data_IF_907122719513
#
_entry.id   IF_907122719513
#
_cell.length_a   1.000
_cell.length_b   1.000
_cell.length_c   1.000
_cell.angle_alpha   90.00
_cell.angle_beta   90.00
_cell.angle_gamma   90.00
#
_symmetry.space_group_name_H-M   'P 1'
#
loop_
_entity.id
_entity.type
_entity.pdbx_description
1 polymer ?
#
# COMPACT_ATOMS: atom_id res chain seq x y z
N UNK A 1 -10.55 -5.33 0.78
CA UNK A 1 -11.77 -4.89 0.82
C UNK A 1 -11.38 -4.18 2.24
N UNK A 2 -11.24 -2.64 1.92
CA UNK A 2 -10.77 -1.62 3.34
C UNK A 2 -11.57 -0.33 2.41
N UNK A 3 -11.57 0.58 3.61
CA UNK A 3 -12.56 1.65 3.59
C UNK A 3 -12.08 2.42 1.88
N UNK A 4 -10.18 2.40 1.61
CA UNK A 4 -10.21 2.75 0.37
C UNK A 4 -10.61 2.47 -1.07
N UNK A 5 -11.52 1.00 -1.08
CA UNK A 5 -11.89 0.60 -1.82
C UNK A 5 -13.15 1.05 -1.98
N UNK A 6 -13.73 1.17 -0.95
CA UNK A 6 -14.88 1.53 -0.58
C UNK A 6 -15.43 2.81 -1.19
N UNK A 7 -14.24 4.05 -0.58
CA UNK A 7 -14.03 5.80 -1.18
C UNK A 7 -13.69 5.53 -2.92
N UNK A 8 -13.11 4.63 -3.33
CA UNK A 8 -12.60 4.50 -5.01
C UNK A 8 -14.05 4.92 -5.22
N UNK A 9 -14.76 3.63 -5.13
CA UNK A 9 -15.73 3.45 -5.41
C UNK A 9 -16.86 4.50 -5.58
N UNK A 10 -17.39 5.33 -4.51
CA UNK A 10 -17.66 6.74 -4.32
C UNK A 10 -17.23 7.89 -5.36
N UNK A 11 -15.84 7.86 -5.29
CA UNK A 11 -15.17 8.39 -6.25
C UNK A 11 -15.63 8.13 -7.90
N UNK A 12 -15.68 7.05 -7.93
CA UNK A 12 -15.81 6.96 -9.23
C UNK A 12 -17.01 6.66 -9.79
N UNK A 13 -18.16 6.41 -9.13
CA UNK A 13 -19.63 6.69 -8.80
C UNK A 13 -19.48 8.79 -9.38
N UNK A 14 -19.42 8.90 -8.36
CA UNK A 14 -19.61 10.70 -8.73
C UNK A 14 -18.76 11.42 -9.98
N UNK A 15 -17.95 10.51 -10.03
CA UNK A 15 -17.32 10.95 -11.25
C UNK A 15 -18.23 10.55 -12.70
N UNK A 16 -18.85 9.26 -12.47
CA UNK A 16 -19.46 8.92 -13.46
C UNK A 16 -20.91 9.60 -13.67
N UNK A 17 -21.30 9.82 -12.42
CA UNK A 17 -22.80 11.29 -12.63
C UNK A 17 -22.63 12.35 -12.29
N UNK A 18 -21.22 12.84 -13.16
CA UNK A 18 -20.98 14.34 -13.19
C UNK A 18 -20.78 15.12 -12.23
N UNK A 19 -20.88 14.39 -10.77
CA UNK A 19 -20.98 15.20 -9.71
C UNK A 19 -19.66 15.99 -9.44
N UNK A 20 -18.35 15.56 -9.80
CA UNK A 20 -17.12 15.99 -9.51
C UNK A 20 -16.25 16.12 -10.76
N UNK A 21 -15.66 17.17 -11.24
CA UNK A 21 -15.29 17.43 -12.40
C UNK A 21 -13.90 17.24 -12.57
N UNK A 22 -13.11 16.63 -11.49
CA UNK A 22 -11.77 15.67 -10.40
C UNK A 22 -11.04 15.17 -11.84
N UNK A 23 -9.43 15.30 -12.15
CA UNK A 23 -9.17 14.44 -13.32
C UNK A 23 -9.64 12.81 -12.39
N UNK A 24 -9.18 12.03 -13.50
CA UNK A 24 -9.12 10.35 -12.96
C UNK A 24 -8.17 10.21 -12.32
N UNK A 25 -6.94 10.66 -12.40
CA UNK A 25 -5.72 10.46 -11.24
C UNK A 25 -6.49 10.81 -9.30
N UNK A 26 -7.45 11.68 -9.99
CA UNK A 26 -7.65 12.20 -8.27
C UNK A 26 -8.71 11.04 -7.96
N UNK A 27 -9.67 10.76 -8.51
CA UNK A 27 -10.59 9.98 -8.74
C UNK A 27 -10.00 8.19 -8.06
N UNK A 28 -8.90 7.85 -8.94
CA UNK A 28 -7.88 6.70 -8.78
C UNK A 28 -6.91 6.81 -7.19
N UNK A 29 -7.17 7.95 -6.47
CA UNK A 29 -6.17 8.24 -5.57
C UNK A 29 -6.09 7.41 -4.58
N UNK A 30 -7.19 6.97 -4.24
CA UNK A 30 -7.59 5.96 -2.60
C UNK A 30 -7.10 4.33 -2.77
N UNK A 31 -7.03 3.88 -4.03
CA UNK A 31 -6.92 3.27 -4.56
C UNK A 31 -5.02 2.93 -5.09
N UNK A 32 -4.33 3.78 -5.54
CA UNK A 32 -3.23 3.60 -5.47
C UNK A 32 -2.17 4.04 -4.42
N UNK A 33 -2.69 5.23 -3.20
CA UNK A 33 -2.21 5.20 -1.95
C UNK A 33 -2.65 3.60 -1.11
N UNK A 34 -3.82 2.76 -1.21
CA UNK A 34 -3.51 1.86 -0.78
C UNK A 34 -2.43 0.64 -0.91
N UNK A 35 -2.35 0.72 -2.12
CA UNK A 35 -1.43 -0.68 -3.21
C UNK A 35 -0.02 0.07 -2.79
N UNK A 36 0.49 1.37 -2.83
CA UNK A 36 1.61 1.95 -2.18
C UNK A 36 1.78 1.69 -0.87
N UNK A 37 0.94 2.17 0.03
CA UNK A 37 0.92 1.53 1.55
C UNK A 37 1.60 -0.03 1.41
N UNK A 38 0.81 -0.64 1.12
CA UNK A 38 0.93 -2.22 1.31
C UNK A 38 2.16 -2.81 0.72
N UNK A 39 2.64 -1.96 -0.55
CA UNK A 39 4.17 -2.21 -0.99
C UNK A 39 4.90 -1.70 0.15
N UNK A 40 5.25 -0.92 0.45
CA UNK A 40 5.97 -0.28 1.46
C UNK A 40 6.13 -1.13 2.69
N UNK A 41 4.75 -1.50 3.43
CA UNK A 41 5.19 -2.37 3.98
C UNK A 41 5.26 -3.97 3.96
N UNK A 42 5.31 -4.69 3.02
CA UNK A 42 6.08 -6.05 2.10
C UNK A 42 7.23 -5.24 2.24
N UNK A 43 8.09 -4.32 1.77
CA UNK A 43 9.21 -4.78 1.61
C UNK A 43 9.59 -4.43 2.74
N UNK A 44 9.16 -3.50 4.03
CA UNK A 44 9.77 -3.13 5.49
C UNK A 44 10.25 -4.68 6.06
N UNK A 45 8.68 -5.40 5.98
CA UNK A 45 8.80 -6.53 6.61
C UNK A 45 10.05 -7.79 5.83
N UNK A 46 10.28 -7.63 4.57
CA UNK A 46 10.75 -8.40 4.05
C UNK A 46 12.87 -8.28 5.20
N UNK A 47 12.57 -6.43 4.84
CA UNK A 47 14.05 -5.99 5.02
C UNK A 47 14.22 -6.38 7.07
N UNK A 48 13.08 -6.15 7.82
CA UNK A 48 13.35 -7.00 8.98
C UNK A 48 13.25 -8.71 9.05
N UNK A 49 13.23 -9.21 8.16
CA UNK A 49 13.12 -10.49 8.09
C UNK A 49 14.68 -10.73 7.79
N UNK A 50 14.74 -10.26 6.67
CA UNK A 50 16.41 -10.58 6.42
C UNK A 50 17.33 -9.99 7.16
N UNK A 51 17.55 -9.14 7.79
CA UNK A 51 18.22 -8.24 8.87
C UNK A 51 17.95 -9.41 10.07
N UNK A 52 16.72 -10.02 10.61
CA UNK A 52 16.81 -10.78 11.64
C UNK A 52 17.76 -12.06 11.21
N UNK A 53 17.57 -12.70 9.98
CA UNK A 53 17.89 -14.23 9.49
C UNK A 53 19.80 -13.74 9.37
N UNK A 54 20.16 -12.63 8.85
CA UNK A 54 21.56 -12.07 9.20
C UNK A 54 22.03 -11.98 10.81
N UNK A 55 21.31 -11.41 11.70
CA UNK A 55 21.81 -11.20 12.82
C UNK A 55 22.23 -12.72 13.44
N UNK A 56 20.70 -13.40 13.41
CA UNK A 56 21.16 -14.70 13.36
C UNK A 56 21.89 -15.74 13.17
N UNK A 57 22.40 -15.58 11.86
CA UNK A 57 23.32 -16.21 11.41
C UNK A 57 24.79 -15.68 11.78
N UNK A 58 25.03 -14.43 11.92
CA UNK A 58 26.48 -14.26 12.82
C UNK A 58 26.47 -14.34 13.52
N UNK A 59 25.58 -14.55 14.76
CA UNK A 59 25.65 -15.16 16.38
C UNK A 59 26.01 -16.42 16.07
N UNK A 60 25.61 -16.89 15.10
CA UNK A 60 26.17 -18.97 15.28
C UNK A 60 27.51 -19.01 14.56
N UNK A 61 28.38 -17.75 14.18
CA UNK A 61 29.38 -17.78 13.67
C UNK A 61 30.47 -17.44 14.92
N UNK A 62 29.89 -16.75 15.83
CA UNK A 62 30.89 -15.97 16.16
C UNK A 62 30.97 -17.12 18.15
N UNK A 63 29.86 -18.06 17.67
CA UNK A 63 30.28 -19.17 19.18
C UNK A 63 30.70 -20.10 18.77
#
# INVERSE_FOLDING_TARGET
MGIAEVLTIVFVLLKVTDIITWSWWLVLLPTILSFSVYVIIMVVKLIMVLVAVFVVKKRDATR
#
